data_IF_065757843106
#
_entry.id   IF_065757843106
#
_cell.length_a   1.000
_cell.length_b   1.000
_cell.length_c   1.000
_cell.angle_alpha   90.00
_cell.angle_beta   90.00
_cell.angle_gamma   90.00
#
_symmetry.space_group_name_H-M   'P 1'
#
loop_
_entity.id
_entity.type
_entity.pdbx_description
1 polymer ?
#
# COMPACT_ATOMS: atom_id res chain seq x y z
N UNK A 1 16.47 -34.50 32.39
CA UNK A 1 18.08 -33.33 31.49
C UNK A 1 16.98 -33.01 30.21
N UNK A 2 16.51 -31.59 30.64
CA UNK A 2 17.67 -30.81 30.06
C UNK A 2 17.84 -30.55 28.10
N UNK A 3 17.75 -29.74 27.50
CA UNK A 3 17.24 -28.51 27.58
C UNK A 3 17.47 -27.93 25.98
N UNK A 4 15.71 -27.13 25.78
CA UNK A 4 15.67 -25.90 25.28
C UNK A 4 16.45 -25.54 24.40
N UNK A 5 16.07 -25.53 23.65
CA UNK A 5 16.64 -24.45 21.78
C UNK A 5 15.26 -24.37 21.13
N UNK A 6 14.83 -22.70 21.74
CA UNK A 6 14.19 -21.17 20.91
C UNK A 6 14.91 -20.93 19.93
N UNK A 7 14.09 -20.57 18.88
CA UNK A 7 14.22 -19.47 18.18
C UNK A 7 14.80 -19.24 17.07
N UNK A 8 14.41 -18.74 16.03
CA UNK A 8 14.86 -17.94 14.84
C UNK A 8 14.73 -18.34 13.36
N UNK A 9 14.05 -18.71 12.48
CA UNK A 9 13.35 -19.31 11.36
C UNK A 9 12.23 -18.89 11.24
N UNK A 10 11.72 -18.19 10.97
CA UNK A 10 9.80 -17.48 11.04
C UNK A 10 10.02 -16.22 10.02
N UNK A 11 11.47 -15.28 9.75
CA UNK A 11 11.03 -14.16 9.04
C UNK A 11 11.82 -13.97 7.85
N UNK A 12 11.69 -15.43 7.07
CA UNK A 12 12.49 -15.38 5.72
C UNK A 12 10.73 -15.45 5.17
N UNK A 13 9.70 -16.42 5.28
CA UNK A 13 8.88 -16.56 4.35
C UNK A 13 7.88 -15.60 4.63
N UNK A 14 7.83 -14.75 5.66
CA UNK A 14 7.21 -13.16 5.40
C UNK A 14 7.51 -12.29 4.55
N UNK A 15 9.05 -12.15 4.12
CA UNK A 15 9.62 -11.12 3.03
C UNK A 15 9.59 -11.75 1.93
N UNK A 16 9.72 -12.76 1.28
CA UNK A 16 9.93 -13.57 0.43
C UNK A 16 8.08 -13.35 0.06
N UNK A 17 7.30 -13.50 0.61
CA UNK A 17 5.88 -13.61 0.07
C UNK A 17 5.69 -12.10 -0.24
N UNK A 18 6.22 -11.12 1.06
CA UNK A 18 5.91 -9.64 0.39
C UNK A 18 6.88 -9.08 -0.96
N UNK A 19 7.50 -9.59 -1.70
CA UNK A 19 8.28 -9.37 -2.46
C UNK A 19 7.58 -9.94 -3.71
N UNK A 20 7.16 -10.98 -3.63
CA UNK A 20 6.45 -11.60 -4.90
C UNK A 20 4.95 -10.56 -4.72
N UNK A 21 4.24 -10.49 -3.57
CA UNK A 21 3.08 -9.55 -3.73
C UNK A 21 3.18 -8.23 -4.51
N UNK A 22 5.02 -7.28 -4.24
CA UNK A 22 4.77 -6.22 -4.19
C UNK A 22 5.33 -6.36 -6.04
N UNK A 23 5.86 -7.35 -6.25
CA UNK A 23 5.95 -7.45 -8.22
C UNK A 23 4.71 -7.83 -8.42
N UNK A 24 4.09 -8.98 -8.24
CA UNK A 24 3.05 -8.32 -8.52
C UNK A 24 1.62 -7.09 -8.65
N UNK A 25 1.84 -6.76 -7.68
CA UNK A 25 1.53 -5.04 -7.83
C UNK A 25 1.85 -4.47 -8.58
N UNK A 26 3.44 -4.24 -8.78
CA UNK A 26 3.83 -3.61 -10.03
C UNK A 26 3.62 -3.51 -11.44
N UNK A 27 3.52 -5.21 -11.51
CA UNK A 27 2.82 -5.80 -12.76
C UNK A 27 1.42 -5.35 -13.10
N UNK A 28 0.71 -5.16 -12.02
CA UNK A 28 -0.91 -4.89 -12.32
C UNK A 28 -1.34 -2.86 -12.16
N UNK A 29 -0.34 -2.25 -11.42
CA UNK A 29 -0.37 -1.07 -11.81
C UNK A 29 0.55 -0.73 -12.56
N UNK A 30 1.75 -0.91 -12.93
CA UNK A 30 2.66 -0.74 -13.72
C UNK A 30 3.49 0.56 -13.75
N UNK A 31 2.89 1.61 -14.69
CA UNK A 31 3.30 3.39 -14.16
C UNK A 31 2.97 3.97 -13.22
N UNK A 32 1.71 3.71 -12.65
CA UNK A 32 0.95 4.44 -11.25
C UNK A 32 1.69 3.92 -9.96
N UNK A 33 2.55 2.75 -10.03
CA UNK A 33 3.24 1.95 -8.59
C UNK A 33 5.20 2.13 -8.74
N UNK A 34 5.16 2.86 -7.56
CA UNK A 34 6.42 3.27 -7.31
C UNK A 34 7.05 2.48 -5.88
N UNK A 35 8.24 1.46 -5.80
CA UNK A 35 8.67 0.99 -4.58
C UNK A 35 9.69 1.97 -4.45
N UNK A 36 9.60 2.47 -3.74
CA UNK A 36 10.71 3.54 -2.93
C UNK A 36 11.89 2.41 -2.17
N UNK A 37 11.82 1.13 -2.08
CA UNK A 37 13.04 0.58 -1.48
C UNK A 37 14.10 0.20 -2.55
N UNK A 38 13.66 0.22 -4.10
CA UNK A 38 14.25 -0.25 -5.38
C UNK A 38 15.59 0.87 -5.17
N UNK A 39 15.62 2.14 -4.49
CA UNK A 39 16.48 3.37 -4.21
C UNK A 39 17.84 2.71 -3.37
N UNK A 40 17.81 2.02 -2.78
CA UNK A 40 18.41 1.62 -1.77
C UNK A 40 19.65 0.68 -1.98
N UNK A 41 20.95 0.71 -2.15
CA UNK A 41 21.84 -0.65 -2.62
C UNK A 41 22.84 -1.48 -1.54
N UNK A 42 22.30 -1.27 -0.61
CA UNK A 42 22.01 -2.06 0.69
C UNK A 42 20.91 -2.86 0.98
N UNK A 43 21.37 -4.26 1.29
CA UNK A 43 19.84 -5.20 1.29
C UNK A 43 19.74 -5.31 2.97
N UNK A 44 19.41 -4.37 3.32
CA UNK A 44 18.86 -3.90 4.87
C UNK A 44 17.31 -4.63 4.48
N UNK A 45 16.90 -5.07 5.16
CA UNK A 45 15.32 -5.58 5.97
C UNK A 45 14.52 -4.05 5.98
N UNK A 46 14.10 -3.91 5.56
CA UNK A 46 13.32 -2.69 5.85
C UNK A 46 11.70 -2.98 5.13
N UNK A 47 10.65 -2.46 6.09
CA UNK A 47 9.44 -2.69 5.64
C UNK A 47 8.76 -1.97 4.21
N UNK A 48 8.66 -2.90 3.35
CA UNK A 48 7.37 -2.47 2.07
C UNK A 48 7.31 -1.06 2.14
N UNK A 49 7.43 -0.19 1.25
CA UNK A 49 7.31 1.06 1.39
C UNK A 49 7.06 1.87 -0.53
N UNK A 50 5.90 1.74 -0.85
CA UNK A 50 5.52 2.04 -1.92
C UNK A 50 4.52 3.18 -2.42
N UNK A 51 4.28 3.67 -3.34
CA UNK A 51 3.79 5.24 -4.37
C UNK A 51 2.79 4.51 -4.81
N UNK A 52 1.68 4.91 -4.73
CA UNK A 52 1.08 4.76 -5.71
C UNK A 52 0.07 6.05 -6.28
N UNK A 53 0.06 6.54 -7.67
CA UNK A 53 -0.84 7.48 -7.97
C UNK A 53 -2.12 7.11 -8.54
N UNK A 54 -2.68 7.90 -7.79
CA UNK A 54 -4.25 7.89 -8.01
C UNK A 54 -4.88 9.18 -8.61
N UNK A 55 -5.34 8.36 -10.00
CA UNK A 55 -5.90 9.83 -10.65
C UNK A 55 -6.44 9.26 -11.50
N UNK A 56 -7.84 9.71 -11.81
CA UNK A 56 -9.16 9.73 -12.30
C UNK A 56 -8.57 9.16 -13.92
N UNK A 57 -9.33 7.63 -13.97
CA UNK A 57 -9.31 6.94 -15.50
C UNK A 57 -9.83 7.50 -16.69
N UNK A 58 -9.40 7.91 -17.58
CA UNK A 58 -10.03 8.71 -18.94
C UNK A 58 -9.23 9.28 -19.66
N UNK A 59 -8.08 10.14 -18.79
CA UNK A 59 -7.71 10.92 -19.22
C UNK A 59 -6.20 10.48 -19.89
N UNK A 60 -6.53 9.13 -21.15
CA UNK A 60 -5.76 8.60 -21.90
C UNK A 60 -5.58 9.66 -23.63
N UNK A 61 -5.64 10.68 -23.73
CA UNK A 61 -6.06 11.94 -24.33
C UNK A 61 -5.23 13.15 -24.24
N UNK A 62 -4.01 13.64 -23.48
CA UNK A 62 -3.55 14.38 -23.57
C UNK A 62 -4.25 15.78 -22.69
N UNK A 63 -4.95 15.32 -22.11
CA UNK A 63 -5.67 16.36 -20.75
C UNK A 63 -4.89 16.66 -19.91
N UNK A 64 -4.55 17.90 -19.00
CA UNK A 64 -3.98 17.44 -18.16
C UNK A 64 -4.92 17.52 -16.71
N UNK A 65 -4.24 16.39 -16.45
CA UNK A 65 -4.97 16.13 -15.04
C UNK A 65 -4.71 16.64 -13.69
N UNK A 66 -5.96 17.59 -13.83
CA UNK A 66 -5.88 19.01 -12.98
C UNK A 66 -6.14 18.20 -11.47
N UNK A 67 -6.40 16.79 -10.94
CA UNK A 67 -6.40 16.17 -9.54
C UNK A 67 -6.10 14.93 -9.61
N UNK A 68 -4.82 15.11 -8.37
CA UNK A 68 -3.82 13.59 -8.68
C UNK A 68 -4.15 13.55 -6.75
N UNK A 69 -3.36 12.96 -6.71
CA UNK A 69 -3.11 12.68 -5.37
C UNK A 69 -1.92 11.21 -5.39
N UNK A 70 -0.59 11.12 -4.73
CA UNK A 70 -0.11 10.34 -4.42
C UNK A 70 -0.21 9.68 -3.13
N UNK A 71 -0.64 8.08 -3.37
CA UNK A 71 -1.02 7.34 -1.94
C UNK A 71 0.25 6.34 -1.09
N UNK A 72 0.71 6.78 -0.17
CA UNK A 72 1.84 6.39 -0.06
C UNK A 72 1.75 5.22 1.25
N UNK A 73 1.98 3.96 0.65
CA UNK A 73 1.44 3.05 1.70
C UNK A 73 2.78 2.06 2.25
N UNK A 74 3.06 1.78 3.74
CA UNK A 74 3.85 1.51 4.28
C UNK A 74 3.23 -0.04 4.52
N UNK A 75 3.82 -0.73 4.51
CA UNK A 75 3.79 -2.17 5.46
C UNK A 75 4.81 -2.29 6.25
N UNK A 76 3.94 -2.31 7.10
CA UNK A 76 5.39 -2.77 8.47
C UNK A 76 5.89 -4.16 8.80
N UNK A 77 6.40 -4.72 8.72
CA UNK A 77 7.19 -6.35 8.67
C UNK A 77 5.79 -7.48 9.63
N UNK A 78 5.16 -7.06 10.08
CA UNK A 78 4.30 -7.81 10.46
C UNK A 78 2.79 -7.90 9.81
N UNK A 79 2.81 -6.82 8.32
CA UNK A 79 1.72 -7.09 7.50
C UNK A 79 1.49 -8.36 7.58
N UNK A 80 0.29 -8.83 6.51
CA UNK A 80 -1.05 -8.65 6.92
C UNK A 80 -1.48 -8.47 8.24
N UNK A 81 -0.37 -9.10 9.16
CA UNK A 81 -1.25 -9.33 10.54
C UNK A 81 -1.82 -8.17 11.05
N UNK A 82 -0.97 -6.87 10.73
CA UNK A 82 -0.79 -5.03 11.34
C UNK A 82 -1.44 -4.45 10.00
N UNK A 83 -2.23 -3.32 9.67
CA UNK A 83 -2.66 -2.43 9.05
C UNK A 83 -1.17 -1.68 8.17
N UNK A 84 -1.34 -1.84 6.78
CA UNK A 84 -0.36 -0.71 6.47
C UNK A 84 -0.62 1.11 6.52
N UNK A 85 0.24 1.44 6.43
CA UNK A 85 0.00 2.62 7.04
C UNK A 85 -0.30 3.69 5.49
N UNK A 86 -1.13 4.20 5.79
CA UNK A 86 -1.36 4.77 4.31
C UNK A 86 -1.37 6.57 4.59
N UNK A 87 -0.78 7.32 3.85
CA UNK A 87 -0.48 8.77 3.84
C UNK A 87 -0.70 9.19 2.66
N UNK A 88 -1.92 10.28 2.19
CA UNK A 88 -1.73 11.00 1.10
C UNK A 88 -0.95 12.14 0.85
N UNK A 89 -0.15 12.03 -0.66
CA UNK A 89 1.16 12.81 -0.62
C UNK A 89 0.66 13.16 -2.11
N UNK A 90 1.67 14.86 -1.99
CA UNK A 90 1.67 15.54 -3.75
C UNK A 90 0.31 15.56 -3.87
N UNK A 91 -1.02 15.80 -3.39
CA UNK A 91 -2.25 16.40 -3.80
C UNK A 91 -2.28 17.34 -4.49
N UNK A 92 -2.88 17.39 -5.50
CA UNK A 92 -3.01 17.96 -6.70
C UNK A 92 -4.42 18.30 -6.81
N UNK A 93 -5.07 19.77 -6.91
CA UNK A 93 -6.48 19.85 -7.13
C UNK A 93 -7.55 19.21 -6.43
N UNK A 94 -6.97 18.90 -4.91
CA UNK A 94 -7.93 18.44 -3.70
C UNK A 94 -7.55 19.14 -3.04
N UNK A 95 -8.78 20.20 -1.95
CA UNK A 95 -8.94 20.81 -1.04
C UNK A 95 -8.42 20.03 0.01
N UNK A 96 -8.35 20.74 1.22
CA UNK A 96 -7.56 20.47 2.22
C UNK A 96 -8.68 19.89 2.81
N UNK A 97 -9.88 19.82 3.20
CA UNK A 97 -11.02 18.98 3.61
C UNK A 97 -10.98 17.48 3.09
N UNK A 98 -11.56 17.95 1.54
CA UNK A 98 -11.34 16.25 0.66
C UNK A 98 -10.11 15.84 0.88
N UNK A 99 -8.87 16.08 1.31
CA UNK A 99 -7.62 15.35 1.39
C UNK A 99 -7.62 14.55 2.92
N UNK A 100 -8.51 15.64 4.29
CA UNK A 100 -8.87 15.16 5.49
C UNK A 100 -9.57 14.06 5.58
N UNK A 101 -10.73 14.00 4.85
CA UNK A 101 -11.58 13.38 4.40
C UNK A 101 -11.17 11.85 3.99
N UNK A 102 -11.04 11.82 2.90
CA UNK A 102 -10.30 10.87 2.22
C UNK A 102 -8.98 10.01 3.21
N UNK A 103 -7.96 11.27 3.54
CA UNK A 103 -7.54 10.58 4.32
C UNK A 103 -7.60 9.58 6.08
N UNK A 104 -8.62 9.64 6.41
CA UNK A 104 -9.67 9.55 7.68
C UNK A 104 -10.06 8.47 6.94
N UNK A 105 -10.37 7.99 5.59
CA UNK A 105 -11.50 6.60 4.90
C UNK A 105 -10.66 5.79 4.84
N UNK A 106 -9.51 5.97 4.37
CA UNK A 106 -8.46 5.24 3.93
C UNK A 106 -7.56 4.41 5.40
N UNK A 107 -7.41 5.60 6.48
CA UNK A 107 -6.82 4.75 7.84
C UNK A 107 -8.06 3.91 8.26
N UNK A 108 -9.53 4.50 8.33
CA UNK A 108 -10.29 3.27 8.75
C UNK A 108 -10.44 2.31 7.65
N UNK A 109 -10.55 2.20 6.19
CA UNK A 109 -10.65 0.92 5.63
C UNK A 109 -9.38 0.30 5.99
N UNK A 110 -7.99 0.53 6.04
CA UNK A 110 -6.64 0.19 6.32
C UNK A 110 -6.99 -0.96 8.02
N UNK A 111 -7.50 -0.33 8.94
CA UNK A 111 -7.86 -0.59 10.00
C UNK A 111 -9.12 -1.68 10.01
N UNK A 112 -10.10 -1.27 8.97
CA UNK A 112 -11.16 -2.55 8.88
C UNK A 112 -10.55 -3.83 8.25
N UNK A 113 -10.01 -3.80 7.21
CA UNK A 113 -9.11 -4.91 6.69
C UNK A 113 -8.45 -5.70 7.15
N UNK A 114 -7.29 -4.82 8.58
CA UNK A 114 -6.64 -5.69 9.20
C UNK A 114 -7.14 -6.30 10.14
N UNK A 115 -7.61 -7.08 10.39
CA UNK A 115 -8.72 -7.91 11.30
C UNK A 115 -9.43 -8.90 10.50
N UNK A 116 -10.05 -9.15 9.48
CA UNK A 116 -10.43 -9.97 9.22
C UNK A 116 -9.53 -11.56 9.01
N UNK A 117 -9.46 -12.59 9.68
CA UNK A 117 -8.65 -13.57 10.18
C UNK A 117 -9.24 -14.41 8.81
N UNK A 118 -8.56 -14.86 7.77
CA UNK A 118 -8.96 -15.85 6.89
C UNK A 118 -8.27 -15.89 5.94
N UNK A 119 -7.19 -16.44 5.37
CA UNK A 119 -6.75 -17.07 3.85
C UNK A 119 -6.40 -16.11 2.59
N UNK A 120 -6.73 -14.41 2.76
CA UNK A 120 -6.39 -13.58 1.63
C UNK A 120 -4.85 -13.14 2.16
N UNK A 121 -4.15 -13.52 1.01
CA UNK A 121 -3.19 -12.98 0.91
C UNK A 121 -2.63 -11.88 1.19
N UNK A 122 -1.53 -11.01 1.81
CA UNK A 122 -1.43 -9.32 1.48
C UNK A 122 -1.47 -8.86 0.62
N UNK A 123 -1.24 -9.30 -0.17
CA UNK A 123 -1.61 -8.74 -1.81
C UNK A 123 -3.10 -8.51 -2.07
N UNK A 124 -3.95 -8.97 -2.11
CA UNK A 124 -5.16 -9.58 -2.37
C UNK A 124 -5.67 -8.11 -1.09
N UNK A 125 -5.20 -7.90 0.12
CA UNK A 125 -5.10 -7.16 0.90
C UNK A 125 -4.88 -5.76 0.20
N UNK A 126 -3.71 -5.34 0.42
CA UNK A 126 -3.21 -4.00 -0.37
C UNK A 126 -4.51 -3.53 -1.96
N UNK A 127 -4.63 -4.92 -2.46
CA UNK A 127 -5.16 -4.52 -3.73
C UNK A 127 -6.51 -4.02 -3.17
N UNK A 128 -7.49 -4.36 -2.58
CA UNK A 128 -8.52 -4.47 -2.18
C UNK A 128 -8.56 -3.09 -1.96
N UNK A 129 -7.86 -2.56 -0.51
CA UNK A 129 -7.60 -1.05 -0.02
C UNK A 129 -7.22 -0.35 -1.03
N UNK A 130 -6.43 -0.33 -2.33
CA UNK A 130 -5.88 0.82 -2.97
C UNK A 130 -6.75 0.95 -3.83
N UNK A 131 -7.29 -0.58 -4.58
CA UNK A 131 -9.13 -0.29 -5.50
C UNK A 131 -10.09 0.06 -4.70
N UNK A 132 -10.18 0.76 -3.48
CA UNK A 132 -11.37 1.51 -2.62
C UNK A 132 -10.63 2.38 -2.40
N UNK A 133 -9.79 2.66 -2.07
CA UNK A 133 -8.86 3.99 -1.76
C UNK A 133 -9.37 5.10 -3.30
N UNK A 134 -8.82 3.80 -4.82
CA UNK A 134 -9.44 5.10 -5.80
C UNK A 134 -10.71 5.14 -6.44
N UNK A 135 -11.41 3.91 -5.80
CA UNK A 135 -12.85 4.45 -5.43
C UNK A 135 -13.38 5.64 -4.76
N UNK A 136 -12.85 6.04 -3.54
CA UNK A 136 -13.16 6.83 -2.98
C UNK A 136 -12.78 8.34 -3.72
N UNK A 137 -11.15 8.42 -3.68
CA UNK A 137 -10.02 9.80 -4.53
C UNK A 137 -11.70 10.33 -5.27
N UNK A 138 -11.91 8.75 -6.41
CA UNK A 138 -12.96 9.19 -7.87
C UNK A 138 -14.71 9.77 -7.28
N UNK A 139 -14.99 9.19 -6.31
CA UNK A 139 -15.63 10.14 -5.49
C UNK A 139 -16.06 11.68 -4.78
N UNK A 140 -14.51 12.10 -4.53
CA UNK A 140 -14.16 13.51 -3.69
C UNK A 140 -14.39 14.29 -4.80
N UNK A 141 -13.68 13.69 -5.66
CA UNK A 141 -13.50 14.91 -7.24
C UNK A 141 -14.93 15.22 -7.69
#
# INVERSE_FOLDING_TARGET
MSSQRTSADGTDDCAVQQENELEALASIFEDDFKDLRSNDPWKVKRPPEVYLCLRPNGLNNGQECYVTVDLHVKCPPTYPDVPPELELKNAKGLSNDNLKSLQAELNKLAAERCGEGGTWTGLLKLLKIIRKSRELFLKTI
#
